data_IF_136274229677
#
_entry.id   IF_136274229677
#
_cell.length_a   1.000
_cell.length_b   1.000
_cell.length_c   1.000
_cell.angle_alpha   90.00
_cell.angle_beta   90.00
_cell.angle_gamma   90.00
#
_symmetry.space_group_name_H-M   'P 1'
#
loop_
_entity.id
_entity.type
_entity.pdbx_description
1 polymer ?
#
# COMPACT_ATOMS: atom_id res chain seq x y z
N UNK A 1 -90.64 -21.11 -20.02
CA UNK A 1 -90.94 -21.77 -20.95
C UNK A 1 -89.52 -22.56 -21.67
N UNK A 2 -89.42 -23.29 -21.17
CA UNK A 2 -89.43 -24.56 -22.14
C UNK A 2 -89.44 -24.79 -23.07
N UNK A 3 -88.39 -25.77 -24.18
CA UNK A 3 -88.23 -26.51 -23.78
C UNK A 3 -86.79 -27.27 -24.92
N UNK A 4 -85.74 -27.92 -24.75
CA UNK A 4 -84.80 -28.43 -25.58
C UNK A 4 -85.64 -29.22 -26.64
N UNK A 5 -84.80 -29.85 -28.02
CA UNK A 5 -84.02 -31.08 -28.57
C UNK A 5 -84.22 -30.63 -29.95
N UNK A 6 -83.22 -31.05 -30.91
CA UNK A 6 -82.27 -32.30 -30.73
C UNK A 6 -81.43 -32.37 -31.79
N UNK A 7 -80.13 -32.72 -32.11
CA UNK A 7 -79.42 -33.47 -32.80
C UNK A 7 -79.27 -33.38 -34.42
N UNK A 8 -78.26 -33.32 -34.53
CA UNK A 8 -77.30 -33.83 -35.57
C UNK A 8 -76.17 -33.92 -36.30
N UNK A 9 -75.28 -34.83 -36.57
CA UNK A 9 -73.91 -35.38 -37.51
C UNK A 9 -73.01 -33.72 -37.28
N UNK A 10 -71.64 -34.39 -37.07
CA UNK A 10 -70.70 -35.45 -37.76
C UNK A 10 -69.85 -34.74 -38.84
N UNK A 11 -68.73 -34.18 -38.76
CA UNK A 11 -67.55 -33.91 -40.03
C UNK A 11 -66.20 -33.80 -39.57
N UNK A 12 -65.41 -34.87 -38.96
CA UNK A 12 -63.78 -34.45 -38.65
C UNK A 12 -63.48 -34.18 -40.03
N UNK A 13 -62.29 -33.53 -39.54
CA UNK A 13 -61.28 -32.97 -40.41
C UNK A 13 -60.39 -32.63 -39.71
N UNK A 14 -59.16 -33.59 -39.42
CA UNK A 14 -58.03 -33.30 -38.99
C UNK A 14 -57.01 -33.33 -40.49
N UNK A 15 -56.77 -31.99 -40.72
CA UNK A 15 -55.42 -32.58 -41.45
C UNK A 15 -53.81 -32.29 -40.39
N UNK A 16 -53.69 -33.61 -40.46
CA UNK A 16 -52.67 -34.00 -40.32
C UNK A 16 -51.57 -33.24 -40.70
N UNK A 17 -50.66 -32.33 -39.68
CA UNK A 17 -49.59 -31.27 -40.35
C UNK A 17 -48.42 -32.83 -40.64
N UNK A 18 -47.89 -32.77 -41.55
CA UNK A 18 -46.86 -33.55 -41.66
C UNK A 18 -45.56 -33.06 -41.01
N UNK A 19 -45.01 -33.66 -39.94
CA UNK A 19 -43.70 -33.27 -39.45
C UNK A 19 -42.71 -33.95 -40.36
N UNK A 20 -42.32 -33.12 -41.42
CA UNK A 20 -41.57 -32.96 -42.92
C UNK A 20 -40.24 -32.91 -41.37
N UNK A 21 -39.73 -33.78 -41.35
CA UNK A 21 -38.37 -33.53 -40.35
C UNK A 21 -37.32 -33.72 -41.72
N UNK A 22 -36.26 -33.01 -41.55
CA UNK A 22 -35.30 -32.65 -42.65
C UNK A 22 -34.18 -33.13 -42.54
N UNK A 23 -34.22 -34.23 -41.40
CA UNK A 23 -33.06 -34.58 -41.44
C UNK A 23 -32.79 -36.23 -42.04
N UNK A 24 -31.52 -35.83 -42.84
CA UNK A 24 -31.41 -37.13 -43.87
C UNK A 24 -31.20 -38.20 -43.21
N UNK A 25 -30.91 -38.30 -41.90
CA UNK A 25 -30.07 -39.70 -41.35
C UNK A 25 -31.80 -40.76 -40.47
N UNK A 26 -33.25 -40.24 -40.89
CA UNK A 26 -34.29 -40.43 -40.95
C UNK A 26 -35.19 -40.74 -41.42
N UNK A 27 -35.00 -39.89 -42.57
CA UNK A 27 -35.69 -39.71 -44.01
C UNK A 27 -34.84 -40.81 -44.79
N UNK A 28 -35.54 -41.87 -45.24
CA UNK A 28 -34.51 -42.96 -46.67
C UNK A 28 -34.25 -42.31 -47.72
N UNK A 29 -33.92 -42.88 -48.48
CA UNK A 29 -33.64 -42.84 -49.73
C UNK A 29 -33.97 -41.42 -50.98
N UNK A 30 -34.90 -41.63 -50.64
CA UNK A 30 -35.85 -40.47 -51.68
C UNK A 30 -35.99 -38.85 -50.95
N UNK A 31 -35.22 -38.77 -49.20
CA UNK A 31 -35.32 -37.22 -48.66
C UNK A 31 -33.65 -37.06 -48.85
N UNK A 32 -32.49 -38.03 -48.63
CA UNK A 32 -31.18 -37.80 -49.07
C UNK A 32 -31.36 -37.29 -50.46
N UNK A 33 -31.97 -37.08 -51.46
CA UNK A 33 -32.16 -37.22 -53.11
C UNK A 33 -33.09 -35.44 -52.95
N UNK A 34 -33.64 -35.46 -52.16
CA UNK A 34 -34.53 -34.37 -52.01
C UNK A 34 -33.67 -33.33 -51.46
N UNK A 35 -32.78 -33.52 -49.94
CA UNK A 35 -32.14 -32.39 -49.84
C UNK A 35 -30.54 -32.21 -50.86
N UNK A 36 -30.56 -33.17 -51.51
CA UNK A 36 -29.15 -32.75 -52.50
C UNK A 36 -29.70 -31.62 -53.50
N UNK A 37 -30.82 -32.06 -53.83
CA UNK A 37 -31.53 -31.31 -54.98
C UNK A 37 -31.85 -29.36 -54.47
N UNK A 38 -32.03 -29.78 -53.06
CA UNK A 38 -32.70 -28.03 -52.53
C UNK A 38 -31.54 -27.66 -51.97
N UNK A 39 -30.21 -27.89 -51.73
CA UNK A 39 -28.64 -26.97 -50.90
C UNK A 39 -29.27 -27.29 -49.75
N UNK A 40 -29.64 -28.07 -49.31
CA UNK A 40 -29.78 -27.79 -47.62
C UNK A 40 -28.53 -28.61 -46.97
N UNK A 41 -28.00 -29.55 -47.88
CA UNK A 41 -26.31 -29.99 -47.43
C UNK A 41 -25.13 -29.04 -47.35
N UNK A 42 -25.30 -27.76 -48.73
CA UNK A 42 -24.54 -26.85 -48.71
C UNK A 42 -24.51 -25.94 -47.53
N UNK A 43 -25.70 -25.57 -47.01
CA UNK A 43 -26.40 -24.69 -45.82
C UNK A 43 -25.59 -25.29 -44.48
N UNK A 44 -26.00 -26.62 -44.12
CA UNK A 44 -25.30 -27.32 -43.07
C UNK A 44 -23.86 -27.24 -42.69
N UNK A 45 -22.93 -26.95 -43.85
CA UNK A 45 -21.73 -27.25 -44.34
C UNK A 45 -21.27 -25.56 -44.15
N UNK A 46 -22.03 -24.75 -44.66
CA UNK A 46 -21.82 -23.24 -44.41
C UNK A 46 -21.72 -23.24 -42.80
N UNK A 47 -23.06 -23.48 -41.71
CA UNK A 47 -23.43 -23.59 -40.84
C UNK A 47 -21.72 -23.69 -39.84
N UNK A 48 -21.72 -25.08 -39.79
CA UNK A 48 -20.79 -25.79 -39.16
C UNK A 48 -19.44 -24.45 -40.04
N UNK A 49 -19.20 -24.17 -40.70
CA UNK A 49 -17.70 -23.80 -40.87
C UNK A 49 -17.94 -22.00 -39.77
N UNK A 50 -19.10 -21.50 -40.45
CA UNK A 50 -19.22 -20.49 -39.75
C UNK A 50 -18.92 -20.85 -38.20
N UNK A 51 -19.82 -21.74 -37.70
CA UNK A 51 -19.51 -21.97 -36.12
C UNK A 51 -17.81 -22.41 -35.89
N UNK A 52 -17.23 -23.24 -36.70
CA UNK A 52 -15.72 -23.22 -36.10
C UNK A 52 -14.79 -21.74 -36.26
N UNK A 53 -15.18 -21.34 -37.62
CA UNK A 53 -14.87 -20.47 -37.65
C UNK A 53 -14.65 -19.02 -36.34
N UNK A 54 -15.99 -18.89 -36.17
CA UNK A 54 -16.30 -18.11 -34.43
C UNK A 54 -15.79 -18.67 -33.45
N UNK A 55 -15.65 -20.15 -33.55
CA UNK A 55 -14.71 -20.42 -32.06
C UNK A 55 -13.25 -20.51 -32.31
N UNK A 56 -12.71 -20.40 -33.18
CA UNK A 56 -11.66 -20.11 -33.62
C UNK A 56 -11.29 -18.56 -33.29
N UNK A 57 -12.31 -17.65 -33.57
CA UNK A 57 -11.42 -16.27 -33.28
C UNK A 57 -11.76 -15.81 -32.05
N UNK A 58 -12.93 -16.71 -31.03
CA UNK A 58 -13.26 -16.64 -29.79
C UNK A 58 -11.88 -17.38 -29.28
N UNK A 59 -11.08 -18.54 -29.30
CA UNK A 59 -10.67 -18.82 -28.68
C UNK A 59 -9.14 -18.33 -29.25
N UNK A 60 -8.60 -17.68 -29.92
CA UNK A 60 -7.96 -16.61 -30.24
C UNK A 60 -7.80 -14.98 -29.37
N UNK A 61 -9.38 -14.85 -29.23
CA UNK A 61 -9.29 -13.34 -28.87
C UNK A 61 -8.85 -13.60 -26.92
N UNK A 62 -9.59 -15.07 -26.47
CA UNK A 62 -9.53 -15.23 -25.27
C UNK A 62 -8.19 -15.51 -25.11
N UNK A 63 -7.10 -16.47 -25.40
CA UNK A 63 -6.21 -16.37 -25.43
C UNK A 63 -5.38 -14.97 -25.50
N UNK A 64 -5.65 -13.97 -26.32
CA UNK A 64 -4.99 -12.75 -26.61
C UNK A 64 -5.54 -11.91 -25.32
N UNK A 65 -6.45 -12.24 -24.38
CA UNK A 65 -6.56 -11.30 -22.88
C UNK A 65 -5.96 -12.19 -21.83
N UNK A 66 -6.00 -13.35 -21.80
CA UNK A 66 -5.00 -14.33 -21.15
C UNK A 66 -3.91 -13.85 -21.07
N UNK A 67 -3.16 -14.02 -22.22
CA UNK A 67 -1.59 -13.39 -22.20
C UNK A 67 -1.28 -11.22 -21.39
N UNK A 68 -2.54 -10.85 -22.42
CA UNK A 68 -2.61 -9.44 -21.52
C UNK A 68 -2.54 -9.12 -19.88
N UNK A 69 -3.50 -10.32 -19.01
CA UNK A 69 -3.68 -10.69 -18.02
C UNK A 69 -2.72 -10.83 -17.25
N UNK A 70 -1.76 -11.79 -17.50
CA UNK A 70 -0.42 -12.42 -17.27
C UNK A 70 0.54 -11.47 -17.28
N UNK A 71 0.60 -10.89 -18.17
CA UNK A 71 1.80 -9.24 -18.62
C UNK A 71 0.73 -8.43 -17.49
N UNK A 72 -0.31 -8.30 -17.08
CA UNK A 72 -0.76 -7.37 -16.13
C UNK A 72 -0.16 -7.71 -14.63
N UNK A 73 -0.49 -8.99 -14.70
CA UNK A 73 -0.45 -9.84 -12.97
C UNK A 73 1.03 -9.95 -13.16
N UNK A 74 2.22 -10.04 -14.05
CA UNK A 74 3.43 -9.54 -13.39
C UNK A 74 4.12 -8.25 -13.78
N UNK A 75 3.89 -7.39 -14.09
CA UNK A 75 3.82 -5.50 -13.87
C UNK A 75 3.10 -5.14 -12.18
N UNK A 76 1.97 -5.92 -11.77
CA UNK A 76 1.33 -5.43 -10.63
C UNK A 76 2.84 -6.06 -9.43
N UNK A 77 2.68 -7.13 -9.94
CA UNK A 77 3.54 -7.84 -8.91
C UNK A 77 5.06 -7.42 -8.49
N UNK A 78 6.08 -7.26 -9.57
CA UNK A 78 7.00 -5.87 -9.67
C UNK A 78 7.01 -4.72 -8.73
N UNK A 79 5.80 -4.13 -9.20
CA UNK A 79 5.50 -2.89 -8.32
C UNK A 79 4.89 -3.24 -6.86
N UNK A 80 4.12 -4.12 -6.79
CA UNK A 80 4.13 -4.10 -5.50
C UNK A 80 5.42 -4.47 -4.53
N UNK A 81 6.34 -5.54 -5.32
CA UNK A 81 7.70 -5.70 -4.67
C UNK A 81 8.47 -4.43 -4.50
N UNK A 82 8.37 -3.56 -5.29
CA UNK A 82 9.45 -2.09 -5.14
C UNK A 82 8.80 -1.40 -4.31
N UNK A 83 7.60 -1.22 -3.93
CA UNK A 83 6.44 -0.53 -3.51
C UNK A 83 7.03 -1.36 -1.57
N UNK A 84 7.06 -2.37 -1.23
CA UNK A 84 7.31 -3.06 -0.13
C UNK A 84 8.76 -2.92 -0.15
N UNK A 85 9.61 -2.98 -0.70
CA UNK A 85 11.59 -2.37 -0.60
C UNK A 85 11.68 -0.77 -0.29
N UNK A 86 10.73 -0.01 -1.06
CA UNK A 86 10.89 1.42 -0.65
C UNK A 86 10.21 1.57 0.96
N UNK A 87 8.84 0.92 1.10
CA UNK A 87 8.78 0.79 2.60
C UNK A 87 9.39 0.21 3.80
N UNK A 88 9.92 -0.71 3.17
CA UNK A 88 11.24 -1.34 4.03
C UNK A 88 12.45 -0.46 4.38
N UNK A 89 12.85 0.37 3.41
CA UNK A 89 13.69 1.19 3.44
C UNK A 89 13.59 2.44 4.21
N UNK A 90 11.97 2.76 4.22
CA UNK A 90 12.13 4.94 5.25
C UNK A 90 11.48 3.89 6.29
N UNK A 91 10.99 3.05 6.58
CA UNK A 91 10.96 2.16 8.27
C UNK A 91 12.44 2.26 8.59
N UNK A 92 13.28 1.39 8.02
CA UNK A 92 14.86 1.67 8.81
C UNK A 92 15.57 3.28 8.91
N UNK A 93 15.28 3.62 7.97
CA UNK A 93 14.89 5.59 7.93
C UNK A 93 14.65 5.96 9.21
N UNK A 94 13.59 5.76 9.11
CA UNK A 94 12.77 6.41 10.46
C UNK A 94 13.31 6.35 11.91
N UNK A 95 13.46 4.61 11.83
CA UNK A 95 14.07 4.08 13.24
C UNK A 95 15.48 4.60 13.59
N UNK A 96 15.98 4.69 12.49
CA UNK A 96 17.57 5.61 12.83
C UNK A 96 17.62 7.16 12.97
N UNK A 97 16.29 7.80 12.46
CA UNK A 97 16.23 9.06 12.76
C UNK A 97 15.64 9.02 14.29
N UNK A 98 14.65 7.57 15.04
CA UNK A 98 13.72 8.04 15.77
C UNK A 98 15.73 7.85 17.55
N UNK A 99 16.48 7.23 16.65
CA UNK A 99 17.79 6.90 17.62
C UNK A 99 18.82 7.75 18.06
N UNK A 100 18.57 8.73 16.72
CA UNK A 100 20.14 10.02 16.42
C UNK A 100 18.96 11.15 17.63
N UNK A 101 17.35 10.96 17.11
CA UNK A 101 16.93 11.89 18.07
C UNK A 101 16.89 11.91 19.96
N UNK A 102 16.51 10.72 19.86
CA UNK A 102 16.75 9.61 21.41
C UNK A 102 18.31 10.32 21.78
N UNK A 103 19.23 10.08 20.98
CA UNK A 103 20.76 10.18 21.62
C UNK A 103 21.03 11.52 21.81
N UNK A 104 20.45 12.79 20.83
CA UNK A 104 20.39 14.00 20.72
C UNK A 104 19.67 14.81 22.02
N UNK A 105 18.47 13.92 22.27
CA UNK A 105 18.27 14.56 23.62
C UNK A 105 18.63 14.49 25.17
N UNK A 106 19.51 13.16 24.60
CA UNK A 106 19.92 12.65 26.17
C UNK A 106 21.60 13.65 25.92
N UNK A 107 21.91 14.14 25.47
CA UNK A 107 23.15 14.65 25.04
C UNK A 107 22.15 16.89 25.42
N UNK A 108 21.22 16.82 25.05
CA UNK A 108 20.90 18.00 25.40
C UNK A 108 20.53 17.86 27.34
N UNK A 109 19.82 17.04 27.47
CA UNK A 109 19.23 16.44 29.25
C UNK A 109 20.87 16.99 30.07
N UNK A 110 21.93 16.18 29.73
CA UNK A 110 22.53 16.33 30.01
C UNK A 110 24.06 17.73 30.18
N UNK A 111 23.64 18.62 28.87
CA UNK A 111 24.52 19.58 28.73
C UNK A 111 23.41 20.42 29.85
N UNK A 112 21.85 20.90 29.92
CA UNK A 112 21.00 21.23 30.54
C UNK A 112 21.81 21.09 32.45
N UNK A 113 22.02 20.02 32.46
CA UNK A 113 22.09 19.33 33.88
C UNK A 113 23.95 20.10 34.25
N UNK A 114 24.54 19.72 33.34
CA UNK A 114 26.08 20.66 33.55
C UNK A 114 25.68 22.03 33.44
N UNK A 115 25.07 22.79 32.40
CA UNK A 115 24.57 23.97 32.85
C UNK A 115 24.41 24.65 34.05
N UNK A 116 22.84 23.74 34.85
CA UNK A 116 22.81 23.82 36.54
C UNK A 116 23.81 23.97 37.78
N UNK A 117 24.56 23.21 37.22
CA UNK A 117 25.83 22.83 38.11
C UNK A 117 26.91 24.15 37.79
N UNK A 118 27.06 24.23 36.73
CA UNK A 118 27.79 25.49 36.76
C UNK A 118 27.32 26.72 37.02
N UNK A 119 25.83 26.82 37.64
CA UNK A 119 25.44 28.37 37.88
C UNK A 119 25.59 27.79 38.63
N UNK A 120 25.41 27.05 40.06
CA UNK A 120 25.42 26.65 41.02
C UNK A 120 26.96 27.27 42.17
N UNK A 121 27.33 26.80 40.86
CA UNK A 121 29.28 26.92 41.53
C UNK A 121 29.29 28.72 41.25
N UNK A 122 28.75 29.36 40.41
CA UNK A 122 28.96 30.62 40.29
C UNK A 122 28.15 31.35 41.09
N UNK A 123 27.27 31.00 41.66
CA UNK A 123 26.31 31.47 42.65
C UNK A 123 27.14 31.22 43.95
N UNK A 124 27.69 30.17 44.35
CA UNK A 124 28.50 29.80 45.43
C UNK A 124 29.58 30.89 45.61
N UNK A 125 30.57 30.61 44.30
CA UNK A 125 31.92 31.41 44.28
C UNK A 125 31.50 33.04 44.28
N UNK A 126 30.21 33.67 44.19
CA UNK A 126 29.99 35.15 44.15
C UNK A 126 29.42 35.11 45.96
N UNK A 127 28.89 34.69 46.47
CA UNK A 127 28.74 34.25 47.78
C UNK A 127 30.15 34.58 48.38
N UNK A 128 31.36 33.28 48.01
CA UNK A 128 32.09 33.13 49.06
C UNK A 128 33.03 34.58 48.85
N UNK A 129 33.13 35.20 47.50
CA UNK A 129 33.88 36.59 47.34
C UNK A 129 32.90 37.81 47.81
N UNK A 130 31.86 37.38 48.12
CA UNK A 130 31.24 38.43 49.39
C UNK A 130 31.01 38.82 50.39
N UNK A 131 31.60 37.42 50.86
CA UNK A 131 31.90 37.14 52.57
C UNK A 131 33.25 37.66 52.24
N UNK A 132 34.08 37.31 51.67
CA UNK A 132 35.91 37.41 51.64
C UNK A 132 35.78 39.19 52.02
N UNK A 133 35.31 39.70 51.09
CA UNK A 133 34.71 41.56 50.64
C UNK A 133 34.65 42.03 52.09
N UNK A 134 33.67 41.36 52.81
CA UNK A 134 32.24 41.51 54.08
C UNK A 134 33.29 41.17 55.06
N UNK A 135 34.57 40.48 55.39
CA UNK A 135 35.65 39.88 56.18
C UNK A 135 35.76 41.40 56.94
N UNK A 136 35.98 41.66 57.91
CA UNK A 136 36.38 42.48 58.48
C UNK A 136 37.63 41.93 60.14
N UNK A 137 37.17 40.53 60.08
CA UNK A 137 38.09 39.73 61.24
C UNK A 137 39.63 39.33 61.10
N UNK A 138 39.80 38.79 59.77
CA UNK A 138 40.74 38.60 58.88
C UNK A 138 41.86 39.77 58.61
N UNK A 139 43.17 39.22 58.89
CA UNK A 139 44.44 40.00 58.62
C UNK A 139 44.04 40.75 57.02
N UNK A 140 44.89 41.83 56.80
CA UNK A 140 44.76 42.02 55.56
C UNK A 140 45.65 40.62 54.27
N UNK A 141 46.49 40.46 54.78
CA UNK A 141 47.20 39.41 54.51
C UNK A 141 46.09 38.17 53.97
N UNK A 142 45.56 37.73 55.15
CA UNK A 142 44.61 36.32 55.10
C UNK A 142 43.49 36.91 53.70
N UNK A 143 42.76 38.16 53.87
CA UNK A 143 41.90 38.00 53.05
C UNK A 143 43.00 38.47 51.84
N UNK A 144 43.46 39.27 51.46
CA UNK A 144 44.29 39.04 50.02
C UNK A 144 44.54 38.08 49.73
N UNK A 145 45.24 36.53 50.26
CA UNK A 145 45.30 35.18 49.54
C UNK A 145 43.95 34.97 49.77
N UNK A 146 42.96 35.09 50.10
CA UNK A 146 41.60 34.11 50.13
C UNK A 146 40.96 34.80 48.39
N UNK A 147 40.98 36.25 48.54
CA UNK A 147 40.67 36.97 47.20
C UNK A 147 41.46 35.96 45.70
N UNK A 148 43.08 36.52 45.91
CA UNK A 148 43.63 35.87 45.12
C UNK A 148 43.03 34.41 44.88
N UNK A 149 42.52 33.24 45.55
CA UNK A 149 42.40 32.03 45.51
C UNK A 149 40.77 31.89 44.54
N UNK A 150 39.99 32.80 45.22
CA UNK A 150 38.49 32.97 44.48
C UNK A 150 39.02 33.35 42.97
N UNK A 151 39.68 34.41 42.74
CA UNK A 151 40.04 34.84 41.58
C UNK A 151 40.60 33.56 40.32
N UNK A 152 41.22 32.77 41.07
CA UNK A 152 41.94 31.49 40.34
C UNK A 152 40.67 30.27 40.11
N UNK A 153 39.85 30.58 41.08
CA UNK A 153 38.63 29.54 40.89
C UNK A 153 37.18 30.02 39.52
N UNK A 154 37.82 31.23 39.63
CA UNK A 154 36.72 32.18 38.94
C UNK A 154 37.31 32.06 37.48
N UNK A 155 38.60 31.92 37.14
CA UNK A 155 38.89 31.98 36.18
C UNK A 155 39.18 30.61 35.71
N UNK A 156 38.88 29.17 36.05
CA UNK A 156 39.06 28.07 36.06
C UNK A 156 37.33 28.17 35.43
N UNK A 157 36.38 28.27 36.15
CA UNK A 157 35.35 27.84 35.85
C UNK A 157 34.98 28.96 34.85
N UNK A 158 35.24 29.95 34.30
CA UNK A 158 34.90 30.86 32.90
C UNK A 158 35.49 29.61 31.39
N UNK A 159 36.48 29.00 31.85
CA UNK A 159 37.34 28.28 30.94
C UNK A 159 36.40 27.01 30.95
N UNK A 160 35.61 26.52 32.12
CA UNK A 160 34.99 25.10 31.97
C UNK A 160 33.57 25.62 31.33
N UNK A 161 33.49 26.97 31.13
CA UNK A 161 31.78 27.45 30.59
C UNK A 161 31.80 27.23 29.08
N UNK A 162 33.43 27.88 28.75
CA UNK A 162 33.59 28.06 27.65
C UNK A 162 33.71 26.95 26.76
N UNK A 163 34.54 25.99 27.53
CA UNK A 163 34.56 24.10 26.89
C UNK A 163 32.96 23.63 26.81
N UNK A 164 32.21 24.41 27.66
CA UNK A 164 31.00 23.60 27.96
C UNK A 164 30.50 23.85 26.45
N UNK A 165 30.06 25.18 26.12
CA UNK A 165 29.44 26.42 25.24
C UNK A 165 29.92 26.10 23.70
N UNK A 166 31.26 25.76 23.78
CA UNK A 166 32.37 26.20 22.35
C UNK A 166 32.41 24.41 22.07
N UNK A 167 31.03 23.52 22.43
CA UNK A 167 31.26 22.03 21.92
C UNK A 167 29.78 21.52 21.17
#
# INVERSE_FOLDING_TARGET
>A
MTMNRTMLALGVLLPLAACTTNDPTRGGFFGGVGGLSSGAYTQRINDRKTELENEQDQRIANQRALDRAQQEQVAVATERRQSEAKLASLRGEVSALRTRLAASQRKEKAANSALAQLQDEVDRLDREVRLAENDGFSSPEEKARRLEQLRRSKEQLEREIQLAIGR
#
